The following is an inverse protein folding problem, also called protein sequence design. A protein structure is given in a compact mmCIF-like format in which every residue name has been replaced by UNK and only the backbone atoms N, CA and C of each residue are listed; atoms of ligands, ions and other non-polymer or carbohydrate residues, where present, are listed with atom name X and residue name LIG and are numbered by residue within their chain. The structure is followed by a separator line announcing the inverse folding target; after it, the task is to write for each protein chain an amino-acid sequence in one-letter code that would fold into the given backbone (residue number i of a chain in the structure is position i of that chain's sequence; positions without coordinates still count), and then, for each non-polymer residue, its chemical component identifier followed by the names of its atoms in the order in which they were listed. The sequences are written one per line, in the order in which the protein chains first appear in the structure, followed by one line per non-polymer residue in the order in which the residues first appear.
data_IF_743539326299
#
_entry.id   IF_743539326299
#
_cell.length_a   1.000
_cell.length_b   1.000
_cell.length_c   1.000
_cell.angle_alpha   90.00
_cell.angle_beta   90.00
_cell.angle_gamma   90.00
#
_symmetry.space_group_name_H-M   'P 1'
#
loop_
_entity.id
_entity.type
_entity.pdbx_description
1 polymer ?
#
# COMPACT_ATOMS: atom_id res chain seq x y z
N UNK A 1 12.84 -15.46 7.04
CA UNK A 1 13.96 -15.69 8.02
C UNK A 1 13.63 -14.59 9.51
N UNK A 2 12.24 -15.47 9.94
CA UNK A 2 12.20 -14.34 11.00
C UNK A 2 12.85 -13.84 12.58
N UNK A 3 14.00 -14.91 12.51
CA UNK A 3 15.34 -14.75 13.64
C UNK A 3 16.00 -13.04 13.04
N UNK A 4 15.63 -12.65 11.83
CA UNK A 4 15.97 -11.43 11.42
C UNK A 4 15.45 -9.78 11.32
N UNK A 5 14.09 -10.20 11.24
CA UNK A 5 13.90 -8.77 11.84
C UNK A 5 13.18 -8.83 13.64
N UNK A 6 13.68 -7.84 14.19
CA UNK A 6 13.71 -7.84 15.45
C UNK A 6 12.25 -7.07 16.03
N UNK A 7 12.01 -6.16 15.08
CA UNK A 7 10.51 -5.39 14.94
C UNK A 7 10.06 -5.17 13.95
N UNK A 8 8.52 -4.73 13.59
CA UNK A 8 7.85 -4.68 12.90
C UNK A 8 6.75 -3.79 12.60
N UNK A 9 6.88 -2.63 11.72
CA UNK A 9 5.99 -1.23 11.66
C UNK A 9 5.38 -1.68 10.69
N UNK A 10 3.72 -1.51 11.07
CA UNK A 10 3.00 -1.79 9.47
C UNK A 10 2.34 -0.60 9.60
N UNK A 11 2.12 0.31 7.88
CA UNK A 11 1.39 1.46 7.83
C UNK A 11 0.08 1.13 6.90
N UNK A 12 -0.71 1.59 6.85
CA UNK A 12 -1.92 1.71 6.20
C UNK A 12 -1.94 -0.34 5.62
N UNK A 13 -0.98 -1.14 6.25
CA UNK A 13 -1.17 -2.16 5.26
C UNK A 13 -0.77 -3.27 6.35
N UNK A 14 -1.69 -4.62 6.42
CA UNK A 14 -1.18 -5.35 7.46
C UNK A 14 -1.92 -7.23 6.70
N UNK A 15 -0.91 -7.88 5.78
CA UNK A 15 -0.89 -8.84 4.73
C UNK A 15 -1.43 -8.39 3.82
N UNK A 16 -1.11 -9.45 2.53
CA UNK A 16 -1.73 -9.05 1.21
C UNK A 16 -3.21 -8.29 1.13
N UNK A 17 -3.84 -7.72 -0.04
CA UNK A 17 -4.87 -7.95 -0.67
C UNK A 17 -5.65 -9.36 -1.05
N UNK A 18 -6.84 -9.59 -0.34
CA UNK A 18 -7.24 -11.11 -0.12
C UNK A 18 -8.46 -11.33 -1.38
N UNK A 19 -8.86 -12.08 -2.14
CA UNK A 19 -9.90 -12.55 -3.05
C UNK A 19 -10.53 -13.64 -2.40
N UNK A 20 -11.87 -14.28 -2.65
CA UNK A 20 -12.64 -15.12 -2.38
C UNK A 20 -11.85 -16.42 -3.11
N UNK A 21 -11.77 -17.84 -2.44
CA UNK A 21 -11.36 -18.48 -3.71
C UNK A 21 -12.40 -19.22 -4.51
N UNK A 22 -13.87 -19.08 -4.31
CA UNK A 22 -14.79 -19.29 -5.60
C UNK A 22 -14.82 -18.10 -6.94
N UNK A 23 -13.83 -16.87 -6.87
CA UNK A 23 -13.93 -16.17 -7.51
C UNK A 23 -11.94 -16.33 -8.57
N UNK A 24 -11.68 -17.69 -8.28
CA UNK A 24 -9.72 -17.59 -8.65
C UNK A 24 -10.11 -17.64 -10.31
N UNK A 25 -10.70 -18.71 -10.87
CA UNK A 25 -11.25 -18.64 -11.99
C UNK A 25 -10.91 -17.33 -13.32
N UNK A 26 -12.19 -16.72 -12.88
CA UNK A 26 -12.87 -15.79 -13.22
C UNK A 26 -11.80 -14.67 -12.94
N UNK A 27 -11.09 -14.32 -12.18
CA UNK A 27 -9.56 -13.80 -11.89
C UNK A 27 -8.07 -13.85 -12.80
N UNK A 28 -7.89 -15.20 -12.59
CA UNK A 28 -7.15 -15.86 -13.68
C UNK A 28 -8.02 -15.74 -15.57
N UNK A 29 -8.79 -15.37 -15.34
CA UNK A 29 -9.18 -15.24 -17.12
C UNK A 29 -9.34 -13.79 -17.28
N UNK A 30 -9.65 -12.81 -16.30
CA UNK A 30 -9.53 -11.30 -16.91
C UNK A 30 -8.27 -10.95 -16.55
N UNK A 31 -7.35 -11.76 -16.06
CA UNK A 31 -5.82 -11.22 -16.27
C UNK A 31 -5.41 -11.83 -17.59
N UNK A 32 -5.37 -12.80 -17.97
CA UNK A 32 -4.67 -13.20 -19.00
C UNK A 32 -5.15 -12.45 -20.23
N UNK A 33 -6.51 -12.25 -20.52
CA UNK A 33 -7.09 -11.33 -21.18
C UNK A 33 -6.30 -9.82 -21.04
N UNK A 34 -6.15 -9.50 -20.00
CA UNK A 34 -5.99 -7.92 -19.92
C UNK A 34 -4.39 -7.92 -20.66
N UNK A 35 -3.22 -9.50 -19.71
CA UNK A 35 -2.13 -9.88 -20.56
C UNK A 35 -2.15 -9.67 -22.03
N UNK A 36 -3.01 -10.15 -22.99
CA UNK A 36 -3.05 -10.42 -23.98
C UNK A 36 -3.78 -9.01 -24.93
N UNK A 37 -4.20 -8.12 -24.15
CA UNK A 37 -4.37 -6.79 -24.83
C UNK A 37 -3.18 -6.36 -25.32
N UNK A 38 -3.08 -5.01 -26.37
CA UNK A 38 -1.73 -4.53 -26.92
C UNK A 38 -2.14 -3.54 -25.59
N UNK A 39 -0.27 -3.27 -25.37
CA UNK A 39 -0.01 -1.87 -24.29
C UNK A 39 -0.24 -0.54 -25.09
N UNK A 40 -1.26 0.06 -24.11
CA UNK A 40 -1.35 1.26 -24.23
C UNK A 40 -0.29 2.26 -24.17
N UNK A 41 -0.53 3.15 -25.70
CA UNK A 41 0.66 4.25 -25.42
C UNK A 41 1.23 4.70 -24.00
N UNK A 42 1.91 4.96 -23.81
CA UNK A 42 2.61 6.10 -22.57
C UNK A 42 1.63 7.33 -22.43
N UNK A 43 1.13 7.75 -21.79
CA UNK A 43 0.54 8.81 -21.64
C UNK A 43 1.83 9.91 -21.19
N UNK A 44 1.60 10.60 -21.99
CA UNK A 44 2.85 11.90 -21.76
C UNK A 44 2.37 12.97 -20.98
N UNK A 45 2.65 13.34 -19.69
CA UNK A 45 2.02 14.58 -19.62
C UNK A 45 3.50 16.07 -20.02
N UNK A 46 2.57 17.07 -20.24
CA UNK A 46 2.92 18.24 -21.43
C UNK A 46 4.23 19.11 -19.76
N UNK A 47 3.61 18.64 -18.34
CA UNK A 47 4.23 19.05 -17.29
C UNK A 47 4.35 18.44 -16.34
N UNK A 48 4.83 19.16 -15.28
CA UNK A 48 5.09 18.03 -13.93
C UNK A 48 3.95 18.23 -13.35
N UNK A 49 3.04 19.85 -13.54
CA UNK A 49 2.02 20.06 -12.72
C UNK A 49 1.13 19.53 -13.12
N UNK A 50 1.29 18.74 -14.09
CA UNK A 50 -0.74 18.12 -15.09
C UNK A 50 -0.42 16.58 -14.61
N UNK A 51 0.82 16.32 -14.04
CA UNK A 51 1.31 14.68 -13.38
C UNK A 51 0.60 14.92 -11.86
N UNK A 52 1.05 15.65 -10.93
CA UNK A 52 0.84 16.31 -10.11
C UNK A 52 -0.51 16.22 -9.72
N UNK A 53 -1.50 17.25 -10.68
CA UNK A 53 -2.99 17.54 -10.74
C UNK A 53 -3.66 16.08 -10.55
N UNK A 54 -3.32 15.30 -11.10
CA UNK A 54 -3.95 13.78 -11.89
C UNK A 54 -3.84 13.03 -10.33
N UNK A 55 -2.41 13.39 -9.65
CA UNK A 55 -2.27 12.39 -8.61
C UNK A 55 -2.59 12.95 -7.41
N UNK A 56 -3.17 13.49 -7.24
CA UNK A 56 -4.20 14.51 -6.18
C UNK A 56 -5.23 13.84 -6.25
N UNK A 57 -6.07 14.34 -7.48
CA UNK A 57 -6.96 13.97 -7.38
C UNK A 57 -7.43 12.26 -7.76
N UNK A 58 -6.25 11.42 -7.71
CA UNK A 58 -6.51 10.49 -7.57
C UNK A 58 -6.35 9.25 -6.50
N UNK A 59 -5.26 10.30 -5.92
CA UNK A 59 -4.79 9.22 -4.19
C UNK A 59 -4.91 10.56 -3.40
N UNK A 60 -6.47 11.42 -3.46
CA UNK A 60 -6.92 12.19 -2.57
C UNK A 60 -5.48 12.90 -1.97
N UNK A 61 -4.44 13.39 -2.53
CA UNK A 61 -3.32 13.67 -1.54
C UNK A 61 -3.21 15.31 -1.97
N UNK A 62 -2.47 16.00 -0.69
CA UNK A 62 -2.04 17.46 -0.74
C UNK A 62 -1.32 17.51 -2.22
N UNK A 63 -1.34 18.94 -2.54
CA UNK A 63 -0.25 18.72 -3.29
C UNK A 63 1.21 19.10 -3.10
N UNK A 64 2.07 19.47 -1.93
CA UNK A 64 3.18 18.72 -1.57
C UNK A 64 3.26 17.39 -1.48
N UNK A 65 2.46 16.71 -0.99
CA UNK A 65 2.66 14.89 -1.23
C UNK A 65 2.82 14.53 -2.18
N UNK A 66 1.79 14.91 -3.00
CA UNK A 66 1.34 14.61 -4.45
C UNK A 66 3.26 14.86 -5.58
N UNK A 67 3.64 16.18 -5.41
CA UNK A 67 4.67 16.96 -5.93
C UNK A 67 5.99 15.88 -5.58
N UNK A 68 5.90 15.60 -4.16
CA UNK A 68 7.07 14.98 -3.80
C UNK A 68 7.35 13.32 -4.34
N UNK A 69 5.92 12.19 -4.89
CA UNK A 69 5.74 11.52 -5.25
C UNK A 69 5.98 11.19 -6.87
N UNK A 70 5.61 12.84 -7.72
CA UNK A 70 5.70 12.81 -9.14
C UNK A 70 6.90 13.53 -9.18
N UNK A 71 7.92 14.38 -8.96
CA UNK A 71 9.33 14.36 -9.09
C UNK A 71 10.28 13.26 -9.15
N UNK A 72 9.75 11.86 -8.00
CA UNK A 72 10.25 10.50 -7.88
C UNK A 72 10.10 9.68 -9.02
N UNK A 73 8.84 9.93 -9.65
CA UNK A 73 8.10 9.09 -10.26
C UNK A 73 7.84 9.37 -11.81
N UNK A 74 8.14 10.24 -12.08
CA UNK A 74 8.38 10.34 -13.59
C UNK A 74 9.68 10.44 -14.08
N UNK A 75 9.83 10.33 -15.66
CA UNK A 75 11.33 10.27 -16.39
C UNK A 75 10.83 11.23 -17.44
N UNK A 76 11.94 11.97 -18.33
CA UNK A 76 11.84 12.72 -19.36
C UNK A 76 11.86 12.00 -20.76
N UNK A 77 10.64 12.19 -21.17
CA UNK A 77 10.67 11.59 -22.29
C UNK A 77 9.52 12.74 -23.25
N UNK A 78 10.46 12.61 -24.70
CA UNK A 78 10.12 13.81 -25.53
C UNK A 78 10.34 15.17 -25.24
N UNK A 79 8.83 15.58 -25.44
CA UNK A 79 8.55 16.89 -24.93
C UNK A 79 8.29 17.43 -23.23
N UNK A 80 8.07 15.97 -22.89
CA UNK A 80 7.12 16.23 -21.26
C UNK A 80 7.89 15.31 -20.94
N UNK A 81 6.65 14.38 -19.88
CA UNK A 81 7.20 13.51 -18.76
C UNK A 81 6.93 12.07 -19.22
N UNK A 82 6.73 10.95 -18.50
CA UNK A 82 6.07 9.78 -18.29
C UNK A 82 6.45 8.76 -17.27
N UNK A 83 5.55 8.38 -16.45
CA UNK A 83 5.71 7.49 -15.28
C UNK A 83 7.13 6.85 -15.33
N UNK A 84 7.37 6.45 -14.52
CA UNK A 84 8.72 5.66 -14.11
C UNK A 84 8.15 3.97 -14.36
N UNK A 85 7.22 4.18 -13.70
CA UNK A 85 6.51 2.69 -13.23
C UNK A 85 5.81 1.66 -14.56
N UNK A 86 6.62 0.42 -14.59
CA UNK A 86 5.91 -0.41 -15.15
C UNK A 86 4.31 -0.32 -15.45
N UNK A 87 3.88 -0.33 -16.82
CA UNK A 87 2.36 -0.27 -16.81
C UNK A 87 1.84 -1.66 -16.81
N UNK A 88 2.97 -2.88 -16.42
CA UNK A 88 2.36 -3.93 -15.86
C UNK A 88 1.44 -3.82 -14.21
N UNK A 89 2.45 -2.76 -13.89
CA UNK A 89 2.12 -2.66 -12.36
C UNK A 89 0.67 -2.06 -12.31
N UNK A 90 -0.13 -1.71 -13.58
CA UNK A 90 -1.71 -1.52 -13.41
C UNK A 90 -2.13 -2.32 -13.96
N UNK A 91 -2.36 -3.45 -14.23
CA UNK A 91 -2.65 -4.78 -14.61
C UNK A 91 -3.42 -5.59 -13.81
N UNK A 92 -4.17 -6.65 -14.27
CA UNK A 92 -5.19 -7.49 -13.08
C UNK A 92 -4.30 -8.10 -12.62
N UNK A 93 -4.31 -8.25 -10.88
CA UNK A 93 -2.95 -9.14 -10.14
C UNK A 93 -3.96 -10.68 -10.96
N UNK A 94 -2.98 -11.85 -11.36
CA UNK A 94 -3.91 -12.93 -11.76
C UNK A 94 -3.86 -14.04 -10.75
N UNK A 95 -3.21 -13.92 -9.53
CA UNK A 95 -3.07 -14.50 -8.23
C UNK A 95 -3.56 -13.87 -7.01
N UNK A 96 -3.99 -14.12 -6.41
CA UNK A 96 -4.60 -13.44 -4.53
C UNK A 96 -4.65 -14.69 -3.52
N UNK A 97 -3.94 -14.04 -2.61
CA UNK A 97 -3.95 -14.88 -1.53
C UNK A 97 -5.85 -15.03 -1.06
N UNK A 98 -6.53 -16.07 -0.48
CA UNK A 98 -7.57 -16.17 0.29
C UNK A 98 -7.13 -15.44 1.40
N UNK A 99 -8.61 -14.86 2.20
CA UNK A 99 -8.01 -14.56 3.67
C UNK A 99 -7.77 -15.25 4.08
N UNK A 100 -7.78 -16.24 4.47
CA UNK A 100 -7.43 -17.88 5.57
C UNK A 100 -5.81 -17.28 5.73
N UNK A 101 -5.73 -18.14 3.80
CA UNK A 101 -3.57 -17.72 3.46
C UNK A 101 -2.92 -16.49 4.21
N UNK A 102 -3.82 -15.00 4.25
CA UNK A 102 -3.24 -13.89 4.61
C UNK A 102 -3.53 -13.88 6.08
N UNK A 103 -4.51 -14.43 7.04
CA UNK A 103 -4.14 -14.67 7.98
C UNK A 103 -3.34 -15.61 8.70
N UNK A 104 -2.94 -16.92 7.98
CA UNK A 104 -1.75 -17.76 8.49
C UNK A 104 -0.50 -16.99 8.37
N UNK A 105 -0.14 -16.41 7.35
CA UNK A 105 1.02 -15.78 7.13
C UNK A 105 1.55 -14.43 8.41
N UNK A 106 -0.27 -13.71 8.87
CA UNK A 106 0.43 -12.96 9.20
C UNK A 106 0.47 -13.51 10.79
N UNK A 107 -0.34 -14.77 11.33
CA UNK A 107 0.31 -15.13 12.33
C UNK A 107 1.59 -15.73 12.62
N UNK A 108 2.40 -16.03 11.31
CA UNK A 108 3.35 -16.52 11.15
C UNK A 108 4.40 -15.14 11.57
N UNK A 109 4.52 -13.99 12.01
CA UNK A 109 4.86 -12.67 12.37
C UNK A 109 5.30 -12.97 13.83
N UNK A 110 6.47 -13.38 14.55
CA UNK A 110 6.88 -13.61 15.75
C UNK A 110 7.72 -12.23 16.28
N UNK A 111 7.95 -11.39 15.62
CA UNK A 111 8.65 -10.21 16.32
C UNK A 111 7.29 -9.58 16.55
N UNK A 112 7.69 -8.63 17.89
CA UNK A 112 6.76 -7.09 18.46
C UNK A 112 6.66 -6.93 16.62
N UNK A 113 5.19 -6.12 16.94
CA UNK A 113 4.56 -5.04 16.11
C UNK A 113 3.75 -4.43 15.84
N UNK A 114 3.99 -3.11 15.81
CA UNK A 114 3.13 -2.17 15.65
C UNK A 114 2.37 -1.78 14.53
N UNK A 115 1.22 -1.40 14.45
CA UNK A 115 0.53 -1.12 13.17
C UNK A 115 -0.53 0.26 13.47
N UNK A 116 -0.58 1.06 12.55
CA UNK A 116 -0.46 2.48 12.23
C UNK A 116 -2.20 2.31 11.60
N UNK A 117 -2.55 3.02 11.25
CA UNK A 117 -3.77 2.63 10.72
C UNK A 117 -4.76 3.89 10.33
N UNK A 118 -5.20 4.45 9.11
CA UNK A 118 -5.67 6.09 9.21
C UNK A 118 -7.51 5.73 9.45
N UNK A 119 -8.05 6.93 10.09
CA UNK A 119 -9.57 6.98 10.23
C UNK A 119 -10.06 8.14 8.95
N UNK A 120 -10.57 7.71 8.41
CA UNK A 120 -11.37 6.34 7.78
C UNK A 120 -10.64 5.75 6.93
N UNK A 121 -11.45 4.19 7.21
CA UNK A 121 -10.71 2.81 6.53
C UNK A 121 -11.03 3.00 5.27
N UNK A 122 -10.13 2.58 4.52
CA UNK A 122 -9.94 2.53 2.86
C UNK A 122 -11.36 1.37 2.33
N UNK A 123 -11.50 1.39 1.45
CA UNK A 123 -13.45 0.95 1.24
C UNK A 123 -12.82 -1.04 0.58
N UNK A 124 -11.54 -0.45 0.74
CA UNK A 124 -10.65 -2.61 -0.04
C UNK A 124 -10.46 -2.64 1.11
N UNK A 125 -9.91 -2.35 2.32
CA UNK A 125 -9.63 -2.63 3.49
C UNK A 125 -10.39 -2.08 4.87
N UNK A 126 -11.55 -2.70 5.27
CA UNK A 126 -12.62 -2.16 5.98
C UNK A 126 -12.07 -2.61 7.48
N UNK A 127 -12.62 -1.87 8.15
CA UNK A 127 -12.29 -1.39 9.51
C UNK A 127 -12.31 -3.29 10.45
N UNK A 128 -13.31 -3.82 10.00
CA UNK A 128 -13.59 -5.16 10.76
C UNK A 128 -12.35 -5.82 10.21
N UNK A 129 -12.24 -6.01 9.17
CA UNK A 129 -10.85 -6.69 8.31
C UNK A 129 -9.82 -6.30 9.27
N UNK A 130 -9.93 -5.24 8.89
CA UNK A 130 -7.67 -4.81 9.79
C UNK A 130 -7.98 -5.32 11.28
N UNK A 131 -8.76 -5.20 12.17
CA UNK A 131 -8.72 -5.29 13.49
C UNK A 131 -8.77 -6.87 13.51
N UNK A 132 -9.60 -7.14 12.89
CA UNK A 132 -9.30 -9.33 12.90
C UNK A 132 -8.24 -9.40 12.18
N UNK A 133 -7.19 -8.78 11.40
CA UNK A 133 -6.08 -9.12 11.17
C UNK A 133 -5.09 -8.71 12.42
N UNK A 134 -5.50 -7.95 13.20
CA UNK A 134 -4.05 -7.32 13.95
C UNK A 134 -4.57 -7.99 15.14
N UNK A 135 -5.64 -8.82 15.28
CA UNK A 135 -5.76 -9.74 16.82
C UNK A 135 -4.86 -11.41 16.03
N UNK A 136 -4.38 -11.41 14.64
CA UNK A 136 -3.67 -12.68 14.47
C UNK A 136 -2.76 -12.44 14.87
N UNK A 137 -1.73 -11.09 15.07
CA UNK A 137 -0.32 -11.22 15.76
C UNK A 137 -0.31 -11.40 16.83
N UNK A 138 1.01 -12.08 17.40
CA UNK A 138 1.38 -12.39 18.80
C UNK A 138 1.65 -11.50 19.66
N UNK A 139 2.44 -10.40 19.16
CA UNK A 139 2.65 -9.08 19.96
C UNK A 139 2.48 -7.86 18.75
N UNK A 140 1.47 -7.06 19.27
CA UNK A 140 0.71 -6.23 18.05
C UNK A 140 0.37 -4.94 19.63
N UNK A 141 1.00 -3.65 19.14
CA UNK A 141 0.08 -2.36 19.10
C UNK A 141 -0.53 -1.72 18.19
N UNK A 142 -1.86 -1.42 18.17
CA UNK A 142 -2.72 -0.68 17.28
C UNK A 142 -2.48 0.84 17.36
N UNK A 143 -2.29 1.75 16.77
CA UNK A 143 -2.88 2.97 16.79
C UNK A 143 -3.64 3.15 15.30
N UNK A 144 -4.63 3.95 15.58
CA UNK A 144 -5.71 4.27 15.32
C UNK A 144 -5.19 6.13 14.59
N UNK A 145 -5.30 6.84 13.46
CA UNK A 145 -4.86 7.79 13.45
C UNK A 145 -5.84 8.70 12.07
N UNK A 146 -6.26 9.71 13.09
CA UNK A 146 -7.25 10.62 11.77
C UNK A 146 -6.85 10.42 10.59
N UNK A 147 -6.61 10.47 9.16
CA UNK A 147 -6.11 10.70 7.99
C UNK A 147 -6.52 10.21 6.35
N UNK A 148 -5.32 9.99 5.98
CA UNK A 148 -5.73 8.86 4.59
C UNK A 148 -4.87 7.76 4.45
N UNK A 149 -4.64 7.04 3.51
CA UNK A 149 -3.96 5.82 3.18
C UNK A 149 -2.59 6.15 3.47
N UNK A 150 -2.35 7.55 2.66
CA UNK A 150 -0.56 8.33 3.14
C UNK A 150 -0.07 8.62 4.01
N UNK A 151 -0.94 8.74 5.26
CA UNK A 151 -0.76 9.28 6.55
C UNK A 151 0.57 9.54 6.98
N UNK A 152 1.45 8.71 6.51
CA UNK A 152 2.66 9.03 7.32
C UNK A 152 3.53 10.38 5.98
N UNK A 153 2.92 10.23 4.83
CA UNK A 153 3.31 11.31 4.14
C UNK A 153 2.64 13.14 4.47
N UNK A 154 1.34 12.70 4.34
CA UNK A 154 0.68 14.03 4.76
C UNK A 154 0.91 14.40 6.05
N UNK A 155 0.95 13.34 7.32
CA UNK A 155 1.18 13.98 8.56
C UNK A 155 2.58 12.94 9.26
N UNK A 156 3.77 13.35 8.67
CA UNK A 156 5.01 13.14 9.27
C UNK A 156 5.43 13.37 10.77
N UNK A 157 5.02 14.63 11.50
CA UNK A 157 4.95 15.26 12.88
C UNK A 157 3.94 14.34 13.80
N UNK A 158 3.49 13.81 13.45
CA UNK A 158 2.17 12.33 14.20
C UNK A 158 2.79 11.25 13.70
N UNK A 159 3.52 10.72 12.92
CA UNK A 159 3.44 9.25 12.41
C UNK A 159 4.93 8.65 12.81
N UNK A 160 6.16 9.85 12.80
CA UNK A 160 7.20 10.02 12.56
C UNK A 160 7.51 9.38 14.22
N UNK A 161 6.95 10.17 15.17
CA UNK A 161 7.19 10.20 16.89
C UNK A 161 7.05 8.05 17.01
N UNK A 162 5.64 8.12 16.54
CA UNK A 162 5.04 6.69 16.59
C UNK A 162 5.91 5.57 16.39
N UNK A 163 6.16 5.72 15.02
CA UNK A 163 7.76 4.61 14.37
C UNK A 163 8.83 4.89 15.04
N UNK A 164 9.33 5.92 15.76
CA UNK A 164 10.57 6.11 16.53
C UNK A 164 10.84 5.65 17.77
N UNK A 165 9.80 5.72 18.28
CA UNK A 165 9.19 5.18 19.59
C UNK A 165 9.59 4.11 20.12
N UNK A 166 8.84 3.10 19.09
CA UNK A 166 8.53 1.86 19.02
C UNK A 166 9.83 1.09 18.54
N UNK A 167 10.63 1.62 17.54
CA UNK A 167 11.97 1.12 16.81
C UNK A 167 13.35 1.41 17.42
N UNK A 168 13.08 2.52 18.79
CA UNK A 168 14.16 2.55 19.32
C UNK A 168 14.20 1.66 20.66
N UNK A 169 12.75 1.16 21.59
CA UNK A 169 12.34 0.41 22.49
C UNK A 169 13.88 -1.03 22.73
N UNK A 170 14.83 -0.54 23.13
CA UNK A 170 15.59 -1.92 23.70
C UNK A 170 14.25 -2.54 23.62
N UNK A 171 15.05 -4.16 22.86
CA UNK A 171 14.49 -5.26 23.36
C UNK A 171 15.00 -5.98 25.08
N UNK A 172 14.00 -5.58 25.80
CA UNK A 172 13.99 -6.36 27.21
C UNK A 172 14.23 -7.95 27.39
#
# INVERSE_FOLDING_TARGET
MPSRVDRFVAIEALGALTHPAEQTAERFREALEAAARPRRPLRVFQSLDEAIALRMQVNHLSEPVARLLVERGVDAFEDGFVWSSDQRLTQPTAFRLTEPQALDLIRGIACPTRVILADPPQSYFPDAMRRHRVTQLQSAGLHIVDGTHHLHMEDPDTIGPLVAEFLERAAN
#
